data_IF_117298686105
#
_entry.id   IF_117298686105
#
_cell.length_a   1.000
_cell.length_b   1.000
_cell.length_c   1.000
_cell.angle_alpha   90.00
_cell.angle_beta   90.00
_cell.angle_gamma   90.00
#
_symmetry.space_group_name_H-M   'P 1'
#
loop_
_entity.id
_entity.type
_entity.pdbx_description
1 polymer ?
#
# COMPACT_ATOMS: atom_id res chain seq x y z
N UNK A 1 7.47 10.29 12.22
CA UNK A 1 7.10 9.67 10.92
C UNK A 1 8.68 9.70 10.00
N UNK A 2 8.86 8.76 9.00
CA UNK A 2 9.55 8.61 7.99
C UNK A 2 8.92 8.74 6.49
N UNK A 3 9.09 9.86 5.69
CA UNK A 3 9.10 9.64 4.46
C UNK A 3 9.83 8.82 3.95
N UNK A 4 9.56 7.84 2.67
CA UNK A 4 10.73 7.28 1.56
C UNK A 4 10.31 7.35 0.62
N UNK A 5 11.47 7.78 -0.14
CA UNK A 5 11.45 7.98 -1.88
C UNK A 5 11.98 6.48 -2.38
N UNK A 6 11.76 5.75 -2.95
CA UNK A 6 12.26 4.51 -3.71
C UNK A 6 12.15 4.85 -5.61
N UNK A 7 13.42 4.70 -6.00
CA UNK A 7 13.10 5.12 -7.57
C UNK A 7 13.08 4.39 -8.29
N UNK A 8 13.25 2.89 -8.08
CA UNK A 8 12.72 1.41 -8.75
C UNK A 8 11.42 0.43 -8.48
N UNK A 9 10.39 0.60 -8.95
CA UNK A 9 9.17 0.43 -8.81
C UNK A 9 9.20 -1.39 -8.29
N UNK A 10 10.19 -2.02 -8.92
CA UNK A 10 10.44 -3.49 -8.35
C UNK A 10 11.00 -3.89 -7.69
N UNK A 11 11.38 -2.69 -6.86
CA UNK A 11 11.77 -2.92 -5.38
C UNK A 11 11.15 -2.72 -4.27
N UNK A 12 9.88 -1.64 -3.85
CA UNK A 12 8.94 -1.53 -3.29
C UNK A 12 8.52 -2.87 -2.62
N UNK A 13 7.51 -3.87 -3.38
CA UNK A 13 7.32 -4.45 -2.71
C UNK A 13 8.46 -5.43 -1.86
N UNK A 14 9.74 -5.70 -2.09
CA UNK A 14 10.32 -6.16 -1.33
C UNK A 14 10.87 -4.90 0.28
N UNK A 15 11.12 -3.62 -0.20
CA UNK A 15 11.18 -2.73 0.72
C UNK A 15 9.92 -3.18 2.05
N UNK A 16 8.95 -2.91 1.11
CA UNK A 16 7.36 -3.24 2.29
C UNK A 16 7.33 -4.27 3.23
N UNK A 17 7.76 -5.16 2.70
CA UNK A 17 8.28 -7.02 3.23
C UNK A 17 8.51 -6.74 4.66
N UNK A 18 10.13 -5.99 4.21
CA UNK A 18 11.24 -5.64 4.81
C UNK A 18 11.19 -4.93 6.51
N UNK A 19 10.46 -3.84 5.74
CA UNK A 19 9.67 -2.82 6.63
C UNK A 19 8.79 -3.34 7.62
N UNK A 20 7.62 -4.24 7.04
CA UNK A 20 7.17 -4.50 8.18
C UNK A 20 7.53 -5.74 9.13
N UNK A 21 8.75 -6.48 8.83
CA UNK A 21 9.03 -6.89 10.03
C UNK A 21 10.23 -6.04 10.74
N UNK A 22 10.21 -4.50 11.24
CA UNK A 22 10.57 -4.01 12.17
C UNK A 22 9.66 -3.62 13.36
N UNK A 23 10.12 -4.21 14.55
CA UNK A 23 8.88 -3.96 15.52
C UNK A 23 8.85 -2.53 15.88
N UNK A 24 9.96 -1.55 15.65
CA UNK A 24 9.76 -0.22 15.53
C UNK A 24 8.66 0.76 14.89
N UNK A 25 8.38 -0.39 13.94
CA UNK A 25 6.88 0.46 12.74
C UNK A 25 5.72 -0.23 13.23
N UNK A 26 5.25 0.73 13.26
CA UNK A 26 3.60 0.81 13.52
C UNK A 26 3.28 0.63 12.01
N UNK A 27 2.89 1.42 11.38
CA UNK A 27 2.12 1.58 10.13
C UNK A 27 3.02 2.04 9.14
N UNK A 28 2.84 1.36 7.63
CA UNK A 28 3.22 1.89 6.08
C UNK A 28 2.68 1.89 5.08
N UNK A 29 2.85 3.49 4.80
CA UNK A 29 1.60 3.90 3.94
C UNK A 29 2.09 3.93 2.28
N UNK A 30 1.34 3.45 1.72
CA UNK A 30 1.92 3.64 -0.18
C UNK A 30 0.96 4.78 -0.38
N UNK A 31 1.93 6.25 -0.45
CA UNK A 31 1.08 7.38 -0.32
C UNK A 31 1.66 7.93 -2.00
N UNK A 32 0.85 8.94 -2.40
CA UNK A 32 0.74 9.68 -3.53
C UNK A 32 1.45 10.91 -3.00
N UNK A 33 2.53 11.74 -3.22
CA UNK A 33 3.25 12.94 -3.03
C UNK A 33 4.90 13.11 -3.35
N UNK A 34 5.30 13.37 -2.47
CA UNK A 34 6.91 13.59 -2.41
C UNK A 34 7.89 12.16 -2.47
N UNK A 35 6.63 11.68 -1.77
CA UNK A 35 7.29 9.96 -1.35
C UNK A 35 6.43 8.88 -1.91
N UNK A 36 7.74 7.82 -1.89
CA UNK A 36 6.67 6.25 -2.26
C UNK A 36 5.88 5.94 -1.48
N UNK A 37 6.59 5.74 0.03
CA UNK A 37 6.05 5.64 1.58
C UNK A 37 5.82 6.36 2.25
N UNK A 38 4.77 6.19 3.45
CA UNK A 38 4.67 7.19 4.84
C UNK A 38 4.82 6.14 5.55
N UNK A 39 6.01 6.00 6.32
CA UNK A 39 6.45 5.05 7.77
C UNK A 39 5.58 6.11 8.98
N UNK A 40 4.99 5.53 9.93
CA UNK A 40 4.73 5.76 11.29
C UNK A 40 5.63 4.59 12.42
N UNK A 41 6.67 4.81 12.71
CA UNK A 41 7.03 4.41 13.57
C UNK A 41 7.55 4.79 15.25
N UNK A 42 7.54 3.99 16.40
CA UNK A 42 7.86 4.66 17.33
C UNK A 42 9.17 4.36 18.15
N UNK A 43 10.18 4.32 18.43
CA UNK A 43 11.25 3.97 19.31
C UNK A 43 11.51 4.46 20.78
N UNK A 44 12.54 3.77 21.43
CA UNK A 44 12.75 3.92 22.42
C UNK A 44 13.40 5.35 22.82
N UNK A 45 14.51 5.94 22.13
CA UNK A 45 14.93 6.98 21.95
C UNK A 45 16.16 7.74 20.64
N UNK A 46 16.26 8.72 20.37
CA UNK A 46 16.73 9.01 19.60
C UNK A 46 18.06 8.17 18.75
N UNK A 47 18.92 7.16 19.77
CA UNK A 47 19.78 6.23 19.11
C UNK A 47 19.29 4.92 18.31
N UNK A 48 17.82 4.63 19.04
CA UNK A 48 17.37 3.98 18.53
C UNK A 48 16.39 4.14 16.99
N UNK A 49 16.06 5.43 17.03
CA UNK A 49 15.38 6.15 15.87
C UNK A 49 16.75 6.25 14.69
N UNK A 50 17.75 6.89 15.42
CA UNK A 50 19.07 6.61 13.88
C UNK A 50 19.52 5.14 13.36
N UNK A 51 18.77 4.25 14.08
CA UNK A 51 19.45 2.97 13.79
C UNK A 51 18.39 2.67 13.04
N UNK A 52 17.16 2.66 13.25
CA UNK A 52 15.83 2.83 12.20
C UNK A 52 16.29 3.24 11.10
N UNK A 53 16.59 4.56 11.28
CA UNK A 53 16.68 5.23 9.85
C UNK A 53 17.91 4.88 8.84
N UNK A 54 19.14 4.63 9.55
CA UNK A 54 20.25 3.83 8.97
C UNK A 54 20.06 2.56 8.25
N UNK A 55 18.84 1.77 9.01
CA UNK A 55 18.28 0.07 8.69
C UNK A 55 17.50 0.20 7.32
N UNK A 56 16.79 1.46 7.42
CA UNK A 56 15.95 1.85 6.12
C UNK A 56 16.66 2.04 5.31
N UNK A 57 17.35 2.65 5.25
CA UNK A 57 18.41 3.47 4.38
C UNK A 57 19.37 2.62 3.80
N UNK A 58 19.70 1.55 4.20
CA UNK A 58 20.08 0.14 3.95
C UNK A 58 19.87 -0.50 2.83
N UNK A 59 18.18 -0.15 3.48
CA UNK A 59 17.43 -1.66 1.99
C UNK A 59 17.54 -1.14 0.84
N UNK A 60 17.69 -2.00 -0.06
CA UNK A 60 18.34 -1.42 -1.71
C UNK A 60 16.78 -0.76 -2.14
N UNK A 61 16.82 0.10 -2.77
CA UNK A 61 16.21 0.77 -4.24
C UNK A 61 15.90 2.21 -3.30
N UNK A 62 16.13 2.36 -1.59
CA UNK A 62 16.10 3.64 -1.16
C UNK A 62 16.95 4.33 -1.85
N UNK A 63 16.09 6.02 -2.43
CA UNK A 63 16.74 7.00 -2.90
C UNK A 63 16.87 7.87 -1.37
N UNK A 64 16.07 8.18 -0.76
CA UNK A 64 15.91 9.01 0.28
C UNK A 64 15.13 9.16 1.30
N UNK A 65 15.60 9.44 2.37
CA UNK A 65 14.31 9.60 3.49
C UNK A 65 14.52 11.01 4.24
N UNK A 66 13.02 11.06 4.76
CA UNK A 66 13.25 12.56 5.58
C UNK A 66 12.49 11.95 6.52
N UNK A 67 12.66 12.84 7.72
CA UNK A 67 12.32 12.10 8.88
C UNK A 67 11.46 13.51 9.48
N UNK A 68 10.84 13.32 10.49
CA UNK A 68 9.92 14.56 11.07
C UNK A 68 9.45 13.86 12.70
N UNK A 69 10.36 13.96 13.64
CA UNK A 69 9.91 13.49 15.17
C UNK A 69 8.86 14.60 15.66
N UNK A 70 7.53 13.79 15.93
CA UNK A 70 6.29 14.59 16.66
C UNK A 70 6.85 14.89 18.44
N UNK A 71 7.03 16.28 18.59
CA UNK A 71 7.39 16.53 19.76
C UNK A 71 5.99 16.74 21.09
N UNK A 72 4.45 16.45 20.52
CA UNK A 72 3.52 16.32 21.18
C UNK A 72 2.49 15.60 20.31
N UNK A 73 1.59 14.58 20.72
CA UNK A 73 0.56 14.36 20.12
C UNK A 73 -0.56 14.55 20.55
N UNK A 74 -1.64 15.12 20.20
CA UNK A 74 -2.63 15.15 20.91
C UNK A 74 -4.26 14.31 21.02
N UNK A 75 -3.78 13.30 19.84
CA UNK A 75 -4.73 12.31 19.49
C UNK A 75 -3.90 11.35 18.95
N UNK A 76 -3.71 10.15 19.85
CA UNK A 76 -4.04 8.92 18.77
C UNK A 76 -4.99 7.71 18.74
N UNK A 77 -5.08 7.13 17.92
CA UNK A 77 -6.28 6.24 18.59
C UNK A 77 -6.68 5.01 17.31
N UNK A 78 -7.19 3.94 17.10
CA UNK A 78 -7.39 3.32 16.16
C UNK A 78 -9.06 2.59 16.81
N UNK A 79 -9.81 3.88 15.90
CA UNK A 79 -11.10 3.97 16.00
C UNK A 79 -11.95 3.60 14.66
N UNK A 80 -12.24 2.13 14.72
CA UNK A 80 -12.80 1.79 13.51
C UNK A 80 -14.61 1.42 14.19
N UNK A 81 -15.50 1.89 13.58
CA UNK A 81 -17.19 1.28 13.58
C UNK A 81 -17.59 1.45 12.24
N UNK A 82 -18.07 0.41 11.48
CA UNK A 82 -18.02 0.06 10.03
C UNK A 82 -19.26 -0.57 10.00
N UNK A 83 -20.33 0.10 9.13
CA UNK A 83 -21.42 -0.16 8.53
C UNK A 83 -21.94 -1.33 7.96
N UNK A 84 -22.96 -2.10 8.18
CA UNK A 84 -23.53 -3.63 7.40
C UNK A 84 -23.88 -3.33 5.81
N UNK A 85 -23.46 -2.14 4.88
CA UNK A 85 -24.63 -1.78 3.85
C UNK A 85 -23.20 -0.96 2.40
N UNK A 86 -21.71 -0.88 3.22
CA UNK A 86 -20.90 -0.49 1.87
C UNK A 86 -19.97 -1.73 1.22
N UNK A 87 -20.77 -3.22 1.59
CA UNK A 87 -20.11 -4.31 0.53
C UNK A 87 -20.95 -4.16 -1.02
N UNK A 88 -22.24 -3.78 -1.39
CA UNK A 88 -22.62 -3.99 -2.58
C UNK A 88 -22.56 -3.18 -3.82
N UNK A 89 -22.26 -2.77 -4.77
CA UNK A 89 -22.56 -2.34 -5.75
C UNK A 89 -22.21 -3.18 -6.95
N UNK A 90 -22.42 -4.47 -7.60
CA UNK A 90 -22.30 -5.03 -8.50
C UNK A 90 -23.77 -5.61 -9.03
N UNK A 91 -24.13 -4.46 -9.71
CA UNK A 91 -24.46 -5.63 -11.21
C UNK A 91 -25.32 -4.22 -12.01
N UNK A 92 -24.52 -4.50 -13.45
CA UNK A 92 -24.87 -4.33 -14.52
C UNK A 92 -23.81 -5.56 -15.62
N UNK A 93 -25.08 -6.10 -16.32
CA UNK A 93 -26.10 -6.65 -16.80
C UNK A 93 -26.72 -7.90 -17.02
N UNK A 94 -26.91 -8.04 -17.40
CA UNK A 94 -27.79 -8.94 -17.77
C UNK A 94 -27.79 -9.18 -19.72
N UNK A 95 -26.66 -9.49 -20.21
CA UNK A 95 -27.05 -10.06 -21.04
C UNK A 95 -27.59 -11.26 -21.74
N UNK A 96 -29.00 -11.20 -21.80
CA UNK A 96 -29.68 -12.05 -22.36
C UNK A 96 -29.26 -11.70 -23.86
N UNK A 97 -28.74 -12.63 -24.71
CA UNK A 97 -28.87 -12.86 -25.81
C UNK A 97 -29.36 -14.70 -26.02
N UNK A 98 -30.55 -14.37 -26.33
CA UNK A 98 -31.39 -15.37 -27.30
C UNK A 98 -30.46 -16.35 -28.34
N UNK A 99 -30.99 -17.14 -27.81
CA UNK A 99 -30.89 -18.90 -28.82
C UNK A 99 -31.06 -18.81 -30.63
N UNK A 100 -30.69 -18.51 -30.96
CA UNK A 100 -31.58 -18.13 -32.84
C UNK A 100 -30.38 -19.00 -33.72
N UNK A 101 -31.13 -20.45 -33.82
CA UNK A 101 -30.98 -20.92 -34.98
C UNK A 101 -29.95 -21.44 -35.84
N UNK A 102 -29.60 -22.65 -36.13
CA UNK A 102 -29.16 -23.02 -37.15
C UNK A 102 -29.88 -23.01 -38.88
N UNK A 103 -28.79 -22.71 -39.65
CA UNK A 103 -28.72 -22.39 -40.81
C UNK A 103 -27.84 -23.67 -41.45
N UNK A 104 -28.28 -24.23 -42.32
CA UNK A 104 -27.54 -25.49 -42.97
C UNK A 104 -27.07 -24.52 -44.56
N UNK A 105 -26.44 -24.46 -44.79
CA UNK A 105 -25.96 -24.58 -46.34
C UNK A 105 -24.31 -24.58 -46.51
N UNK A 106 -23.56 -25.53 -46.74
CA UNK A 106 -22.58 -25.11 -47.85
C UNK A 106 -22.83 -26.79 -48.71
N UNK A 107 -23.10 -26.01 -49.54
CA UNK A 107 -23.23 -26.66 -50.81
C UNK A 107 -21.73 -26.98 -51.62
N UNK A 108 -21.61 -28.27 -52.07
CA UNK A 108 -20.95 -28.81 -52.85
C UNK A 108 -20.20 -27.75 -53.98
N UNK A 109 -18.66 -28.26 -54.00
CA UNK A 109 -18.17 -28.03 -55.32
C UNK A 109 -16.78 -29.15 -55.20
#
# INVERSE_FOLDING_TARGET
FIGVLITHPDRIADFERKVAALDDVLECHHVTGGYTLLIKAKTANTSSLERLISEIRSLPGVARTETMVVLSTHTERVQLALNPGDGEAAPAGKRSRRNGERSAHLRRA
#
